data_IF_148956313792
#
_entry.id   IF_148956313792
#
_cell.length_a   1.000
_cell.length_b   1.000
_cell.length_c   1.000
_cell.angle_alpha   90.00
_cell.angle_beta   90.00
_cell.angle_gamma   90.00
#
_symmetry.space_group_name_H-M   'P 1'
#
loop_
_entity.id
_entity.type
_entity.pdbx_description
1 polymer ?
#
# COMPACT_ATOMS: atom_id res chain seq x y z
N UNK A 1 7.83 -9.55 20.15
CA UNK A 1 6.62 -9.06 19.21
C UNK A 1 6.56 -7.55 18.12
N UNK A 2 6.55 -8.47 16.82
CA UNK A 2 5.96 -7.15 16.14
C UNK A 2 5.06 -6.05 15.98
N UNK A 3 5.07 -4.73 15.97
CA UNK A 3 4.24 -3.78 16.95
C UNK A 3 3.06 -3.84 16.19
N UNK A 4 2.95 -4.13 14.74
CA UNK A 4 1.78 -4.01 14.01
C UNK A 4 1.76 -5.03 12.98
N UNK A 5 0.47 -6.52 14.03
CA UNK A 5 -0.06 -7.15 13.25
C UNK A 5 -0.26 -6.76 11.60
N UNK A 6 -0.31 -7.54 10.58
CA UNK A 6 -0.41 -7.47 9.04
C UNK A 6 -0.90 -8.51 8.42
N UNK A 7 -2.09 -8.75 7.83
CA UNK A 7 -3.19 -9.34 7.23
C UNK A 7 -3.18 -9.42 5.86
N UNK A 8 -3.54 -10.38 4.99
CA UNK A 8 -4.46 -9.85 3.75
C UNK A 8 -6.32 -9.34 4.18
N UNK A 9 -6.86 -8.98 3.46
CA UNK A 9 -8.08 -9.25 3.14
C UNK A 9 -8.64 -10.24 2.28
N UNK A 10 -9.11 -11.06 3.54
CA UNK A 10 -9.66 -12.19 2.75
C UNK A 10 -10.73 -12.41 1.58
N UNK A 11 -10.83 -12.71 0.28
CA UNK A 11 -11.83 -12.96 -0.42
C UNK A 11 -13.01 -12.99 0.57
N UNK A 12 -14.65 -12.51 -0.23
CA UNK A 12 -15.54 -13.11 0.44
C UNK A 12 -15.95 -12.54 1.83
N UNK A 13 -14.91 -11.81 2.70
CA UNK A 13 -14.68 -11.76 3.90
C UNK A 13 -15.92 -10.25 4.16
N UNK A 14 -16.74 -10.32 5.22
CA UNK A 14 -17.27 -9.12 5.86
C UNK A 14 -16.87 -8.21 5.28
N UNK A 15 -15.33 -7.95 5.79
CA UNK A 15 -14.35 -7.02 5.57
C UNK A 15 -14.32 -6.26 4.52
N UNK A 16 -14.40 -7.33 2.91
CA UNK A 16 -13.98 -7.39 2.00
C UNK A 16 -15.66 -6.06 1.54
N UNK A 17 -16.46 -6.64 2.09
CA UNK A 17 -17.81 -6.38 1.75
C UNK A 17 -17.81 -4.88 1.91
N UNK A 18 -17.53 -4.30 3.57
CA UNK A 18 -17.39 -3.04 4.22
C UNK A 18 -16.27 -2.39 3.44
N UNK A 19 -15.56 -2.78 2.65
CA UNK A 19 -14.40 -1.84 1.89
C UNK A 19 -14.74 -1.46 0.26
N UNK A 20 -16.33 -1.61 0.04
CA UNK A 20 -16.94 -1.65 -1.41
C UNK A 20 -16.62 -0.25 -1.81
N UNK A 21 -16.64 0.80 -0.81
CA UNK A 21 -16.07 1.87 -1.21
C UNK A 21 -15.33 2.28 -1.92
N UNK A 22 -13.80 1.80 -0.84
CA UNK A 22 -12.64 1.83 -1.23
C UNK A 22 -12.52 1.67 -2.25
N UNK A 23 -13.02 0.71 -2.52
CA UNK A 23 -12.48 -0.66 -3.99
C UNK A 23 -13.17 0.51 -5.10
N UNK A 24 -14.38 1.02 -4.78
CA UNK A 24 -14.90 1.86 -6.03
C UNK A 24 -14.00 2.73 -6.52
N UNK A 25 -13.06 3.32 -5.34
CA UNK A 25 -11.92 4.71 -5.63
C UNK A 25 -10.92 3.93 -6.05
N UNK A 26 -10.71 3.22 -5.70
CA UNK A 26 -8.99 1.99 -6.77
C UNK A 26 -10.09 2.17 -8.37
N UNK A 27 -10.82 1.48 -8.29
CA UNK A 27 -11.38 1.15 -9.75
C UNK A 27 -11.32 2.46 -10.29
N UNK A 28 -12.11 3.60 -10.02
CA UNK A 28 -11.90 4.75 -10.50
C UNK A 28 -10.70 5.56 -10.98
N UNK A 29 -10.05 5.89 -9.90
CA UNK A 29 -8.07 6.43 -10.31
C UNK A 29 -7.64 4.92 -10.81
N UNK A 30 -7.58 4.18 -10.96
CA UNK A 30 -6.98 3.01 -12.17
C UNK A 30 -7.63 3.24 -13.22
N UNK A 31 -8.92 3.75 -13.70
CA UNK A 31 -9.18 3.98 -15.21
C UNK A 31 -9.03 2.73 -15.80
N UNK A 32 -9.00 3.60 -17.53
CA UNK A 32 -9.02 2.52 -18.18
C UNK A 32 -7.62 1.82 -18.98
N UNK A 33 -7.55 1.01 -19.70
CA UNK A 33 -6.70 0.29 -20.32
C UNK A 33 -5.91 1.05 -21.13
N UNK A 34 -6.67 1.46 -21.50
CA UNK A 34 -5.80 2.68 -22.89
C UNK A 34 -5.19 3.94 -22.25
N UNK A 35 -5.54 4.07 -20.81
CA UNK A 35 -4.77 5.43 -20.53
C UNK A 35 -3.28 4.99 -19.34
N UNK A 36 -2.93 3.44 -19.03
CA UNK A 36 -1.97 2.90 -18.63
C UNK A 36 -0.63 3.07 -19.27
N UNK A 37 0.00 4.11 -19.45
CA UNK A 37 0.77 4.37 -19.71
C UNK A 37 2.12 4.03 -18.79
N UNK A 38 3.30 3.57 -19.08
CA UNK A 38 4.53 3.18 -18.32
C UNK A 38 4.55 4.16 -16.97
N UNK A 39 4.34 5.68 -17.05
CA UNK A 39 4.18 6.48 -16.49
C UNK A 39 3.33 6.53 -15.67
N UNK A 40 1.99 5.98 -15.39
CA UNK A 40 1.12 6.33 -14.97
C UNK A 40 1.11 4.69 -14.14
N UNK A 41 2.16 3.73 -14.36
CA UNK A 41 2.43 2.26 -13.49
C UNK A 41 3.47 2.33 -12.68
N UNK A 42 4.24 3.79 -12.84
CA UNK A 42 5.71 4.33 -12.15
C UNK A 42 4.94 4.92 -11.10
N UNK A 43 3.87 5.54 -11.26
CA UNK A 43 3.37 6.40 -10.22
C UNK A 43 2.24 5.67 -8.94
N UNK A 44 1.85 4.54 -9.50
CA UNK A 44 0.99 3.54 -8.47
C UNK A 44 2.02 2.29 -8.17
N UNK A 45 2.79 2.00 -8.49
CA UNK A 45 4.01 0.82 -8.28
C UNK A 45 5.46 0.91 -8.04
N UNK A 46 5.86 0.36 -7.03
CA UNK A 46 7.33 0.52 -6.68
C UNK A 46 7.49 -0.76 -7.16
N UNK A 47 8.23 -0.82 -8.30
CA UNK A 47 9.28 -2.17 -9.10
C UNK A 47 10.06 -2.31 -9.36
N UNK A 48 11.28 -3.44 -8.81
CA UNK A 48 12.16 -3.64 -9.31
C UNK A 48 12.47 -3.23 -10.51
N UNK A 49 12.66 -1.66 -10.97
CA UNK A 49 13.60 -0.94 -12.30
C UNK A 49 14.96 -0.99 -12.14
N UNK A 50 15.44 -1.39 -11.51
CA UNK A 50 17.15 -0.90 -11.69
C UNK A 50 18.13 -2.07 -12.08
N UNK A 51 18.66 -2.11 -12.56
CA UNK A 51 19.71 -2.98 -13.25
C UNK A 51 20.39 -3.25 -11.74
N UNK A 52 20.21 -3.67 -10.99
CA UNK A 52 21.08 -3.95 -9.49
C UNK A 52 20.01 -4.38 -8.26
N UNK A 53 18.76 -4.68 -8.59
CA UNK A 53 18.08 -5.55 -7.62
C UNK A 53 17.54 -4.38 -6.34
N UNK A 54 17.79 -3.11 -6.27
CA UNK A 54 17.48 -1.77 -5.35
C UNK A 54 16.45 -1.66 -5.04
N UNK A 55 15.80 -2.05 -4.23
CA UNK A 55 14.52 -1.12 -3.57
C UNK A 55 14.33 0.43 -4.68
N UNK A 56 13.88 0.45 -5.65
CA UNK A 56 13.59 2.36 -6.05
C UNK A 56 13.14 2.97 -5.05
N UNK A 57 14.33 3.56 -4.50
CA UNK A 57 14.21 4.47 -3.16
C UNK A 57 12.93 5.45 -3.59
N UNK A 58 12.60 6.14 -2.19
CA UNK A 58 11.50 7.15 -2.40
C UNK A 58 10.18 6.66 -2.23
N UNK A 59 10.14 5.32 -1.41
CA UNK A 59 8.82 4.80 -1.02
C UNK A 59 8.26 6.38 -0.53
N UNK A 60 8.31 7.13 0.55
CA UNK A 60 7.98 8.42 0.84
C UNK A 60 7.26 9.22 -0.35
N UNK A 61 8.08 9.73 -1.42
CA UNK A 61 7.61 10.31 -2.47
C UNK A 61 6.56 9.71 -3.58
N UNK A 62 6.28 8.22 -3.35
CA UNK A 62 5.66 7.69 -3.96
C UNK A 62 4.22 7.84 -2.78
N UNK A 63 4.32 7.58 -1.72
CA UNK A 63 3.24 7.10 -0.99
C UNK A 63 2.96 8.76 -0.43
N UNK A 64 3.43 10.14 -0.16
CA UNK A 64 2.96 11.01 -0.57
C UNK A 64 1.90 11.71 -2.26
N UNK A 65 2.54 11.00 -3.29
CA UNK A 65 2.27 11.18 -4.74
C UNK A 65 0.45 10.54 -4.97
N UNK A 66 0.77 9.38 -4.13
CA UNK A 66 -0.49 8.35 -4.07
C UNK A 66 -1.26 8.84 -2.92
N UNK A 67 -1.33 9.30 -1.97
CA UNK A 67 -2.16 9.93 -0.92
C UNK A 67 -3.29 10.95 -1.47
N UNK A 68 -2.92 11.99 -2.40
CA UNK A 68 -4.14 12.70 -2.85
C UNK A 68 -5.05 11.79 -3.72
N UNK A 69 -4.33 11.06 -4.96
CA UNK A 69 -5.29 10.19 -5.88
C UNK A 69 -6.56 9.17 -4.94
N UNK A 70 -5.75 8.59 -4.11
CA UNK A 70 -6.68 7.73 -2.82
C UNK A 70 -7.44 8.64 -1.54
N UNK A 71 -7.50 9.90 -2.04
CA UNK A 71 -8.42 10.68 -0.90
C UNK A 71 -9.78 10.96 -1.72
N UNK A 72 -11.02 10.93 -1.07
CA UNK A 72 -12.34 11.11 -1.72
C UNK A 72 -11.94 12.51 -1.52
N UNK A 73 -13.13 12.49 -2.71
CA UNK A 73 -13.34 14.02 -3.47
C UNK A 73 -13.64 15.37 -2.40
N UNK A 74 -12.63 16.08 -2.60
CA UNK A 74 -12.72 17.17 -0.99
C UNK A 74 -12.19 16.68 -0.52
N UNK A 75 -11.57 15.99 0.06
CA UNK A 75 -10.97 15.41 0.98
C UNK A 75 -9.76 15.94 0.54
N UNK A 76 -8.65 16.68 1.54
CA UNK A 76 -7.08 16.57 1.66
C UNK A 76 -6.62 15.30 1.87
N UNK A 77 -5.54 14.50 1.54
CA UNK A 77 -4.67 13.63 2.26
C UNK A 77 -3.57 14.53 3.24
N UNK A 78 -2.98 13.76 3.90
CA UNK A 78 -1.65 14.04 4.99
C UNK A 78 -1.19 12.95 5.29
N UNK A 79 0.27 13.83 6.03
CA UNK A 79 1.00 13.02 7.18
C UNK A 79 0.57 12.76 8.14
N UNK A 80 0.40 11.21 8.79
CA UNK A 80 -0.14 10.50 9.70
C UNK A 80 0.90 11.18 10.84
N UNK A 81 1.91 11.22 10.62
CA UNK A 81 3.13 11.93 11.89
C UNK A 81 2.18 13.35 12.23
N UNK A 82 1.59 14.51 11.31
CA UNK A 82 1.40 15.59 11.47
C UNK A 82 0.27 15.27 12.55
N UNK A 83 -0.45 14.50 12.29
CA UNK A 83 -1.70 13.67 13.44
C UNK A 83 -0.83 13.60 14.78
N UNK A 84 0.08 13.28 14.33
CA UNK A 84 0.27 12.67 15.84
C UNK A 84 1.21 13.39 16.90
N UNK A 85 1.86 14.92 16.21
CA UNK A 85 2.06 15.87 16.68
C UNK A 85 1.33 16.73 16.86
N UNK A 86 0.26 16.50 16.96
CA UNK A 86 -1.03 17.86 17.58
C UNK A 86 -0.72 18.34 19.40
N UNK A 87 -0.02 19.72 19.16
CA UNK A 87 -0.04 19.69 20.70
C UNK A 87 -0.83 20.07 21.19
N UNK A 88 -1.19 19.69 23.16
CA UNK A 88 -1.93 19.20 23.66
C UNK A 88 -2.96 18.18 23.56
N UNK A 89 -2.97 17.37 22.68
CA UNK A 89 -3.75 16.26 22.33
C UNK A 89 -3.00 15.09 23.26
N UNK A 90 -3.82 13.89 23.45
CA UNK A 90 -3.00 12.62 24.27
C UNK A 90 -3.45 11.65 23.05
N UNK A 91 -2.80 10.82 23.49
CA UNK A 91 -2.58 9.84 22.43
C UNK A 91 -3.53 9.05 21.78
N UNK A 92 -4.42 8.79 22.75
CA UNK A 92 -5.72 8.43 22.72
C UNK A 92 -6.58 9.42 21.15
N UNK A 93 -6.28 10.92 21.88
CA UNK A 93 -7.17 11.42 20.91
C UNK A 93 -6.64 11.64 19.79
N UNK A 94 -4.86 11.39 19.50
CA UNK A 94 -4.41 11.76 18.35
C UNK A 94 -4.83 10.43 17.12
N UNK A 95 -5.22 9.22 18.47
CA UNK A 95 -5.33 7.95 17.20
C UNK A 95 -6.63 8.37 16.94
N UNK A 96 -7.81 8.94 17.70
CA UNK A 96 -9.26 8.88 17.34
C UNK A 96 -9.18 10.01 16.17
N UNK A 97 -8.83 11.16 16.21
CA UNK A 97 -8.51 12.08 15.38
C UNK A 97 -7.60 11.27 13.78
N UNK A 98 -6.86 10.63 13.86
CA UNK A 98 -6.29 9.44 12.85
C UNK A 98 -7.52 8.74 12.24
N UNK A 99 -8.52 8.24 12.92
CA UNK A 99 -9.47 7.31 12.77
C UNK A 99 -10.83 7.62 11.60
N UNK A 100 -10.61 9.09 12.39
CA UNK A 100 -12.26 9.89 12.04
C UNK A 100 -11.65 10.69 10.35
N UNK A 101 -10.14 11.29 10.52
CA UNK A 101 -9.98 11.37 8.94
C UNK A 101 -9.99 10.27 8.14
N UNK A 102 -9.04 8.96 8.26
CA UNK A 102 -9.54 8.09 7.81
C UNK A 102 -10.89 7.53 7.30
N UNK A 103 -11.97 7.93 8.35
CA UNK A 103 -12.95 6.96 8.05
C UNK A 103 -14.10 8.10 7.06
N UNK A 104 -13.72 9.40 7.04
CA UNK A 104 -13.74 10.34 6.07
C UNK A 104 -13.60 10.39 4.97
N UNK A 105 -12.51 9.46 4.67
CA UNK A 105 -12.36 9.48 3.24
C UNK A 105 -10.40 10.04 2.83
N UNK A 106 -10.44 10.79 3.79
CA UNK A 106 -8.81 11.32 3.82
C UNK A 106 -7.66 9.90 4.00
N UNK A 107 -6.61 9.92 2.61
CA UNK A 107 -5.97 9.40 2.88
C UNK A 107 -4.53 9.85 4.18
N UNK A 108 -3.88 8.94 4.37
CA UNK A 108 -2.56 9.60 5.46
C UNK A 108 -1.46 8.32 4.90
N UNK A 109 -0.39 9.01 4.54
CA UNK A 109 1.42 8.76 4.56
C UNK A 109 1.68 8.34 5.73
N UNK A 110 2.04 7.08 6.05
CA UNK A 110 2.57 6.75 7.39
C UNK A 110 4.31 6.36 6.75
N UNK A 111 5.18 6.71 7.80
CA UNK A 111 6.49 6.76 7.16
C UNK A 111 7.18 7.17 8.57
N UNK A 112 8.16 5.62 8.75
CA UNK A 112 9.31 5.76 9.61
C UNK A 112 10.39 4.83 9.67
N UNK A 113 10.82 4.09 10.60
CA UNK A 113 11.76 2.50 10.50
C UNK A 113 10.59 1.59 10.25
N UNK A 114 11.39 0.97 9.36
CA UNK A 114 10.61 -0.71 8.56
C UNK A 114 10.35 -1.46 10.45
N UNK A 115 11.14 -1.64 11.17
CA UNK A 115 11.12 -1.82 12.56
C UNK A 115 9.71 -1.19 13.08
N UNK A 116 9.69 -0.36 13.11
CA UNK A 116 8.12 0.57 13.90
C UNK A 116 6.64 0.61 12.85
N UNK A 117 6.75 1.01 11.73
CA UNK A 117 6.10 1.06 10.67
C UNK A 117 5.27 -0.19 10.08
N UNK A 118 6.54 -1.33 9.82
CA UNK A 118 5.75 -2.13 8.99
C UNK A 118 5.51 -3.36 9.81
N UNK A 119 3.83 -4.01 9.01
CA UNK A 119 3.55 -5.34 9.15
C UNK A 119 4.24 -6.20 9.62
N UNK A 120 3.94 -7.18 10.56
CA UNK A 120 5.04 -8.49 10.99
C UNK A 120 5.10 -9.80 9.10
N UNK A 121 4.79 -9.33 8.40
CA UNK A 121 4.89 -9.87 7.05
C UNK A 121 5.58 -8.98 6.23
N UNK A 122 6.00 -7.77 6.53
CA UNK A 122 6.84 -6.87 5.91
C UNK A 122 8.44 -7.40 5.96
N UNK A 123 8.74 -7.30 4.93
CA UNK A 123 10.14 -7.69 4.84
C UNK A 123 11.43 -6.48 5.16
N UNK A 124 10.88 -5.43 5.52
CA UNK A 124 10.96 -3.88 6.40
C UNK A 124 11.02 -4.13 8.07
N UNK A 125 10.04 -5.18 8.41
CA UNK A 125 9.82 -5.45 9.58
C UNK A 125 11.09 -5.62 10.38
N UNK A 126 12.07 -6.29 9.73
CA UNK A 126 13.74 -6.98 10.40
C UNK A 126 14.81 -5.55 10.19
N UNK A 127 14.22 -4.42 9.51
CA UNK A 127 15.44 -3.77 9.07
C UNK A 127 15.26 -2.17 9.45
N UNK A 128 16.58 -1.78 10.01
CA UNK A 128 16.56 -0.27 10.26
C UNK A 128 16.18 0.71 8.89
N UNK A 129 16.24 0.18 7.73
CA UNK A 129 15.53 0.59 6.09
C UNK A 129 14.38 1.31 6.83
N UNK A 130 14.08 2.93 6.04
CA UNK A 130 12.88 3.23 6.01
C UNK A 130 12.09 2.93 5.19
N UNK A 131 10.54 2.87 5.74
CA UNK A 131 9.29 2.83 4.83
C UNK A 131 8.81 3.41 4.67
N UNK A 132 7.99 3.40 3.87
CA UNK A 132 6.62 4.79 3.85
C UNK A 132 5.24 3.92 2.91
N UNK A 133 3.75 3.62 3.36
CA UNK A 133 3.09 3.61 2.62
C UNK A 133 1.92 4.14 2.92
N UNK A 134 0.32 4.29 2.32
CA UNK A 134 -0.54 4.65 2.71
C UNK A 134 -1.82 4.10 3.48
N UNK A 135 -2.47 4.95 4.42
CA UNK A 135 -3.29 4.41 5.15
C UNK A 135 -4.57 4.97 4.80
N UNK A 136 -5.38 4.34 4.47
CA UNK A 136 -7.16 4.75 3.65
C UNK A 136 -8.16 4.57 4.31
N UNK A 137 -8.40 3.58 5.64
CA UNK A 137 -9.80 3.57 6.49
C UNK A 137 -9.50 2.76 7.65
N UNK A 138 -10.48 2.79 8.37
CA UNK A 138 -10.06 2.01 10.00
C UNK A 138 -11.62 1.14 9.64
N UNK A 139 -11.42 0.32 10.09
CA UNK A 139 -12.62 -0.92 10.73
C UNK A 139 -12.76 -1.47 10.90
N UNK A 140 -13.82 -1.65 11.59
CA UNK A 140 -13.55 -2.88 12.79
C UNK A 140 -14.20 -4.51 12.78
N UNK A 141 -13.74 -5.14 13.52
CA UNK A 141 -14.29 -6.67 13.03
C UNK A 141 -15.78 -6.86 13.77
N UNK A 142 -15.82 -8.23 14.23
CA UNK A 142 -16.97 -8.98 14.88
C UNK A 142 -16.36 -8.41 16.22
N UNK A 143 -15.10 -8.70 16.51
CA UNK A 143 -14.27 -8.66 18.28
C UNK A 143 -13.83 -7.45 18.44
N UNK A 144 -14.43 -6.35 17.87
CA UNK A 144 -13.93 -4.90 18.09
C UNK A 144 -12.96 -4.54 18.18
N UNK A 145 -12.27 -5.19 17.10
CA UNK A 145 -10.72 -4.96 16.98
C UNK A 145 -10.88 -3.91 15.65
N UNK A 146 -10.07 -3.17 15.76
CA UNK A 146 -9.52 -2.58 14.66
C UNK A 146 -8.69 -2.60 13.90
N UNK A 147 -8.77 -2.45 12.54
CA UNK A 147 -7.68 -2.35 11.55
C UNK A 147 -7.86 -1.66 10.63
N UNK A 148 -6.61 -1.03 10.22
CA UNK A 148 -6.19 -0.01 9.67
C UNK A 148 -6.21 -0.84 7.98
N UNK A 149 -6.77 -0.02 7.28
CA UNK A 149 -6.46 -0.43 5.57
C UNK A 149 -5.28 0.14 5.13
N UNK A 150 -4.23 -0.63 4.26
CA UNK A 150 -3.36 0.44 4.21
C UNK A 150 -2.91 -0.23 2.61
N UNK A 151 -2.37 0.91 1.33
CA UNK A 151 -1.72 0.21 0.38
C UNK A 151 -0.57 0.93 0.04
N UNK A 152 0.23 -0.19 0.17
CA UNK A 152 1.56 -0.66 0.69
C UNK A 152 2.09 -0.51 -1.05
N UNK A 153 2.80 0.39 -2.12
CA UNK A 153 2.94 0.58 -3.40
C UNK A 153 4.09 -0.46 -3.80
N UNK A 154 5.17 -0.62 -3.05
CA UNK A 154 5.94 -1.69 -2.89
C UNK A 154 5.91 -3.19 -3.00
N UNK A 155 6.01 -3.67 -4.36
CA UNK A 155 6.04 -5.12 -4.94
C UNK A 155 6.98 -6.26 -3.93
N UNK A 156 7.76 -5.96 -3.57
CA UNK A 156 8.83 -6.44 -2.90
C UNK A 156 8.47 -6.41 -1.55
N UNK A 157 7.52 -5.82 -0.70
CA UNK A 157 7.27 -5.39 0.53
C UNK A 157 7.43 -6.96 1.56
N UNK A 158 6.58 -7.72 0.57
CA UNK A 158 6.01 -9.21 1.66
C UNK A 158 6.47 -10.40 0.28
N UNK A 159 6.47 -11.67 0.75
CA UNK A 159 6.69 -12.73 -0.03
C UNK A 159 5.77 -12.34 -1.01
N UNK A 160 4.14 -12.50 -0.59
CA UNK A 160 3.36 -12.67 -1.29
C UNK A 160 3.04 -11.96 -2.56
N UNK A 161 3.44 -10.55 -1.95
CA UNK A 161 3.51 -9.20 -3.49
C UNK A 161 4.49 -9.53 -4.34
N UNK A 162 5.87 -10.08 -3.84
CA UNK A 162 6.96 -10.26 -5.02
C UNK A 162 6.78 -11.51 -6.03
N UNK A 163 5.98 -12.51 -5.01
CA UNK A 163 5.41 -13.97 -5.73
C UNK A 163 4.18 -13.52 -6.76
N UNK A 164 3.53 -12.81 -6.25
CA UNK A 164 2.68 -12.55 -7.37
C UNK A 164 3.06 -11.39 -8.66
N UNK A 165 3.84 -10.52 -8.18
CA UNK A 165 4.72 -9.71 -9.06
C UNK A 165 5.72 -10.61 -10.39
N UNK A 166 6.24 -11.46 -9.43
CA UNK A 166 6.99 -12.26 -10.31
C UNK A 166 6.04 -13.13 -11.35
N UNK A 167 5.09 -13.84 -10.99
CA UNK A 167 4.00 -14.55 -11.72
C UNK A 167 3.41 -13.66 -12.68
N UNK A 168 3.48 -12.60 -12.59
CA UNK A 168 2.26 -11.45 -13.45
C UNK A 168 3.67 -11.25 -14.61
N UNK A 169 4.94 -11.09 -13.94
CA UNK A 169 6.54 -10.99 -15.20
C UNK A 169 6.54 -11.91 -16.22
N UNK A 170 6.34 -13.17 -15.74
CA UNK A 170 6.52 -14.57 -16.28
C UNK A 170 5.30 -14.15 -17.17
N UNK A 171 4.37 -14.46 -16.86
CA UNK A 171 3.16 -14.82 -17.44
C UNK A 171 3.13 -13.11 -18.48
N UNK A 172 3.40 -12.40 -18.69
CA UNK A 172 3.49 -11.24 -19.83
C UNK A 172 4.40 -11.56 -20.79
N UNK A 173 5.43 -12.07 -20.39
CA UNK A 173 6.29 -12.26 -21.45
C UNK A 173 6.91 -13.49 -21.67
N UNK A 174 6.18 -14.49 -21.06
CA UNK A 174 5.81 -15.82 -21.48
C UNK A 174 7.05 -16.40 -20.99
N UNK A 175 7.48 -16.65 -20.20
CA UNK A 175 8.65 -17.09 -19.56
C UNK A 175 8.65 -17.98 -18.54
N UNK A 176 9.20 -18.91 -18.33
CA UNK A 176 10.14 -19.79 -17.27
C UNK A 176 11.39 -19.03 -16.26
N UNK A 177 12.12 -17.82 -16.91
CA UNK A 177 13.00 -17.68 -16.18
C UNK A 177 13.28 -17.39 -14.60
N UNK A 178 14.18 -18.34 -14.42
CA UNK A 178 14.06 -17.73 -12.66
C UNK A 178 14.69 -16.48 -12.01
N UNK A 179 15.32 -15.82 -12.90
CA UNK A 179 16.16 -14.60 -12.54
C UNK A 179 15.34 -13.63 -13.65
N UNK A 180 14.52 -12.80 -13.19
CA UNK A 180 13.60 -12.11 -13.11
C UNK A 180 13.66 -10.24 -13.79
N UNK A 181 15.54 -10.09 -13.48
CA UNK A 181 16.01 -9.11 -13.86
C UNK A 181 15.62 -8.39 -14.93
N UNK A 182 16.11 -9.43 -16.21
CA UNK A 182 16.16 -8.75 -17.52
C UNK A 182 14.77 -8.93 -18.08
N UNK A 183 13.63 -9.07 -17.80
CA UNK A 183 12.29 -8.88 -18.03
C UNK A 183 11.70 -7.83 -16.68
N UNK A 184 12.32 -8.02 -15.50
CA UNK A 184 11.82 -6.21 -14.73
C UNK A 184 12.01 -4.78 -15.76
N UNK A 185 13.45 -4.81 -16.49
CA UNK A 185 14.11 -3.81 -17.14
C UNK A 185 13.07 -3.46 -18.49
N UNK A 186 12.02 -5.02 -19.19
CA UNK A 186 11.67 -4.68 -19.96
C UNK A 186 10.09 -4.50 -19.40
N UNK A 187 9.99 -4.62 -18.59
CA UNK A 187 8.16 -3.39 -18.18
C UNK A 187 7.67 -2.56 -18.85
N UNK A 188 8.14 -1.54 -19.34
CA UNK A 188 8.22 -0.14 -19.65
C UNK A 188 7.94 -0.43 -21.32
N UNK A 189 8.42 -1.76 -21.74
CA UNK A 189 7.92 -1.83 -23.33
C UNK A 189 6.43 -2.64 -23.33
N UNK A 190 6.40 -3.20 -22.44
CA UNK A 190 4.75 -3.71 -22.06
C UNK A 190 3.95 -2.74 -22.85
N UNK A 191 2.56 -3.41 -23.33
CA UNK A 191 1.36 -3.11 -24.11
C UNK A 191 0.63 -1.90 -22.82
N UNK A 192 0.00 -1.55 -23.31
CA UNK A 192 -0.89 -0.44 -22.30
C UNK A 192 -1.82 -1.09 -21.09
N UNK A 193 -2.22 -2.58 -22.17
CA UNK A 193 -3.43 -3.60 -21.27
C UNK A 193 -2.61 -4.71 -20.70
N UNK A 194 -1.46 -4.90 -21.00
CA UNK A 194 -0.81 -5.68 -19.95
C UNK A 194 -0.05 -4.73 -18.72
N UNK A 195 -0.07 -3.68 -19.29
CA UNK A 195 0.59 -2.51 -18.16
C UNK A 195 -1.03 -2.56 -16.58
N UNK A 196 -2.04 -2.04 -17.81
CA UNK A 196 -2.78 -2.33 -16.58
C UNK A 196 -3.52 -3.69 -16.25
N UNK A 197 -3.12 -4.81 -16.47
CA UNK A 197 -3.81 -5.98 -16.20
C UNK A 197 -3.39 -6.30 -14.85
N UNK A 198 -1.44 -6.01 -14.90
CA UNK A 198 -0.70 -5.83 -13.85
C UNK A 198 -0.79 -5.15 -13.03
N UNK A 199 -1.42 -4.39 -13.00
CA UNK A 199 -1.55 -2.64 -12.04
C UNK A 199 -2.79 -3.15 -11.06
N UNK A 200 -3.71 -3.97 -12.17
CA UNK A 200 -5.24 -3.74 -11.36
C UNK A 200 -5.28 -5.51 -10.67
N UNK A 201 -4.07 -6.16 -11.03
CA UNK A 201 -4.39 -7.77 -10.29
C UNK A 201 -3.63 -7.22 -9.15
N UNK A 202 -2.28 -6.27 -9.09
CA UNK A 202 -1.95 -6.17 -7.93
C UNK A 202 -2.85 -5.60 -6.86
N UNK A 203 -3.05 -4.55 -6.98
CA UNK A 203 -4.23 -3.82 -6.37
C UNK A 203 -5.27 -4.70 -5.74
N UNK A 204 -6.23 -4.99 -6.99
CA UNK A 204 -7.64 -5.80 -6.89
C UNK A 204 -7.75 -6.80 -6.92
N UNK A 205 -6.55 -7.42 -6.98
CA UNK A 205 -6.67 -9.22 -7.03
C UNK A 205 -7.39 -9.75 -8.24
N UNK A 206 -7.48 -11.01 -8.09
CA UNK A 206 -8.30 -11.62 -9.26
C UNK A 206 -9.72 -11.94 -9.50
N UNK A 207 -10.61 -11.62 -8.20
CA UNK A 207 -11.97 -11.17 -7.78
C UNK A 207 -12.43 -9.87 -8.34
N UNK A 208 -13.94 -10.07 -8.57
CA UNK A 208 -14.36 -9.04 -8.92
C UNK A 208 -14.82 -8.04 -7.27
N UNK A 209 -14.85 -8.69 -6.36
CA UNK A 209 -14.98 -7.75 -4.91
C UNK A 209 -14.02 -7.38 -4.15
N UNK A 210 -12.85 -8.23 -4.80
CA UNK A 210 -11.26 -8.20 -3.82
C UNK A 210 -10.48 -6.92 -3.81
N UNK A 211 -9.83 -7.09 -3.03
CA UNK A 211 -8.30 -6.77 -3.05
C UNK A 211 -6.51 -7.54 -3.55
N UNK A 212 -6.11 -7.18 -3.99
CA UNK A 212 -4.86 -7.99 -4.50
C UNK A 212 -3.36 -7.36 -3.02
N UNK A 213 -2.54 -7.91 -3.32
CA UNK A 213 -1.79 -8.34 -1.55
C UNK A 213 -1.13 -6.98 -1.67
N UNK A 214 -1.27 -5.74 -2.20
CA UNK A 214 -0.74 -4.53 -2.18
C UNK A 214 -1.55 -4.19 -1.16
N UNK A 215 -2.54 -4.16 -0.45
CA UNK A 215 -3.92 -3.60 -0.12
C UNK A 215 -4.08 -4.53 1.03
N UNK A 216 -3.82 -4.12 2.12
CA UNK A 216 -3.61 -5.17 3.29
C UNK A 216 -4.38 -4.08 4.73
N UNK A 217 -4.20 -5.34 5.68
CA UNK A 217 -4.96 -4.52 6.80
C UNK A 217 -3.87 -4.84 8.39
N UNK A 218 -4.01 -3.68 9.29
CA UNK A 218 -2.71 -3.62 10.13
C UNK A 218 -3.44 -3.10 11.02
N UNK A 219 -3.38 -3.98 11.96
CA UNK A 219 -3.68 -4.01 13.85
C UNK A 219 -2.41 -3.09 14.07
N UNK A 220 -2.72 -1.69 14.66
CA UNK A 220 -1.36 -1.09 14.88
C UNK A 220 -1.68 -0.45 16.24
N UNK A 221 -0.42 -0.83 17.21
CA UNK A 221 -0.35 -0.57 19.07
C UNK A 221 -0.83 1.23 18.76
N UNK A 222 -1.80 1.50 19.33
CA UNK A 222 -2.57 2.70 19.64
C UNK A 222 -2.36 3.03 21.13
N UNK A 223 -1.50 2.61 21.88
CA UNK A 223 -1.19 2.98 23.00
C UNK A 223 0.54 3.76 22.78
N UNK A 224 0.56 3.96 21.90
CA UNK A 224 1.75 4.94 21.74
C UNK A 224 1.91 5.53 20.64
N UNK A 225 2.61 6.38 20.33
CA UNK A 225 2.46 7.42 19.06
C UNK A 225 3.29 6.80 18.22
N UNK A 226 3.31 7.37 16.75
CA UNK A 226 4.27 6.78 16.25
C UNK A 226 5.54 7.97 15.86
N UNK A 227 6.81 6.94 16.32
CA UNK A 227 7.86 7.98 16.63
C UNK A 227 8.52 8.75 14.81
N UNK A 228 8.47 10.08 14.67
CA UNK A 228 9.16 10.47 13.85
C UNK A 228 10.22 10.03 12.93
N UNK A 229 9.95 9.90 11.73
CA UNK A 229 11.34 9.97 10.92
C UNK A 229 12.22 10.32 11.43
N UNK A 230 13.09 9.56 11.86
CA UNK A 230 14.86 10.48 11.40
C UNK A 230 15.25 10.46 9.79
N UNK A 231 15.10 11.27 9.57
CA UNK A 231 15.61 12.25 8.07
C UNK A 231 16.88 12.38 8.25
N UNK A 232 17.92 11.53 8.32
CA UNK A 232 19.26 11.49 8.71
C UNK A 232 19.70 12.02 7.46
#
# INVERSE_FOLDING_TARGET
MPRIEQKLIEPGSDMERALAELRGRFVAKLGQPLQCEFEKFKEWLQAYVGAGGDLLGGCNIRAEALAPVLSKAGEKSGLLASMMRAPGKTIEQKWTAVEEALNKGRALVIEGRGTEISGDKSKFATFTSFHAFVLLQVIEDGEKKKWFIGFDPDVSATTETRDLWNSLIRAAFNTQDVELGKWNAQVKDLDRNALHGILTTMILGATASGFGPLVRRYAIDRTKGLEPPHRG
#
